data_IF_211176208565
#
_entry.id   IF_211176208565
#
_cell.length_a   1.000
_cell.length_b   1.000
_cell.length_c   1.000
_cell.angle_alpha   90.00
_cell.angle_beta   90.00
_cell.angle_gamma   90.00
#
_symmetry.space_group_name_H-M   'P 1'
#
loop_
_entity.id
_entity.type
_entity.pdbx_description
1 polymer ?
#
# COMPACT_ATOMS: atom_id res chain seq x y z
N UNK A 1 2.11 -0.87 -11.87
CA UNK A 1 1.32 -1.69 -11.60
C UNK A 1 0.16 -1.44 -10.80
N UNK A 2 -1.08 -1.57 -10.99
CA UNK A 2 -2.09 -0.90 -10.68
C UNK A 2 -2.72 -1.96 -9.17
N UNK A 3 -3.07 -1.29 -8.52
CA UNK A 3 -3.56 -2.02 -6.78
C UNK A 3 -4.97 -1.40 -6.54
N UNK A 4 -5.81 -2.30 -6.31
CA UNK A 4 -6.80 -2.35 -5.75
C UNK A 4 -7.03 -2.41 -4.23
N UNK A 5 -8.00 -1.91 -3.72
CA UNK A 5 -8.31 -1.96 -2.04
C UNK A 5 -9.68 -2.62 -2.23
N UNK A 6 -9.97 -3.66 -1.88
CA UNK A 6 -11.07 -4.28 -1.40
C UNK A 6 -11.23 -4.39 -0.13
N UNK A 7 -12.70 -4.36 0.43
CA UNK A 7 -13.34 -4.46 1.66
C UNK A 7 -13.32 -5.85 1.22
N UNK A 8 -13.28 -6.90 2.90
CA UNK A 8 -13.72 -8.27 2.75
C UNK A 8 -14.93 -8.41 2.05
N UNK A 9 -16.14 -7.32 2.03
CA UNK A 9 -16.90 -7.61 0.95
C UNK A 9 -17.38 -8.04 -0.24
N UNK A 10 -15.93 -7.92 -0.98
CA UNK A 10 -15.99 -7.77 -2.47
C UNK A 10 -16.15 -6.59 -2.63
N UNK A 11 -15.70 -5.59 -2.59
CA UNK A 11 -16.04 -3.60 -3.02
C UNK A 11 -15.19 -3.47 -2.80
N UNK A 12 -14.88 -2.93 -3.93
CA UNK A 12 -13.20 -1.85 -3.85
C UNK A 12 -13.76 -0.67 -3.65
N UNK A 13 -12.99 0.02 -2.71
CA UNK A 13 -12.77 1.06 -1.99
C UNK A 13 -11.89 1.85 -2.44
N UNK A 14 -10.68 1.76 -2.79
CA UNK A 14 -9.80 2.54 -3.78
C UNK A 14 -9.05 1.50 -4.47
N UNK A 15 -8.74 2.40 -5.39
CA UNK A 15 -7.96 2.21 -6.52
C UNK A 15 -6.73 3.06 -6.29
N UNK A 16 -5.26 2.44 -7.01
CA UNK A 16 -4.33 3.43 -7.26
C UNK A 16 -3.01 2.42 -7.86
N UNK A 17 -1.81 2.93 -7.21
CA UNK A 17 -0.65 1.93 -7.42
C UNK A 17 -0.10 2.11 -6.61
N UNK A 18 1.15 1.02 -6.05
CA UNK A 18 2.42 0.92 -5.47
C UNK A 18 3.66 2.25 -5.93
N UNK A 19 4.01 2.41 -4.72
CA UNK A 19 5.56 3.28 -5.06
C UNK A 19 6.63 3.11 -4.04
N UNK A 20 7.95 3.53 -4.55
CA UNK A 20 8.99 2.91 -3.53
C UNK A 20 9.19 4.29 -3.55
N UNK A 21 9.45 4.81 -2.55
CA UNK A 21 10.19 6.25 -2.10
C UNK A 21 11.32 5.89 -1.68
N UNK A 22 12.49 6.62 -1.49
CA UNK A 22 13.86 6.36 -1.10
C UNK A 22 13.78 7.59 0.31
N UNK A 23 13.89 7.11 1.35
CA UNK A 23 14.01 8.07 2.51
C UNK A 23 15.03 9.14 2.62
N UNK A 24 15.16 9.64 3.17
CA UNK A 24 16.74 10.97 3.46
C UNK A 24 18.14 9.85 4.01
N UNK A 25 17.34 8.73 4.89
CA UNK A 25 18.51 8.10 5.33
C UNK A 25 19.00 6.82 4.35
N UNK A 26 18.12 6.86 3.37
CA UNK A 26 18.71 6.07 2.14
C UNK A 26 18.02 4.27 2.05
N UNK A 27 17.48 4.50 2.88
CA UNK A 27 15.98 3.31 2.74
C UNK A 27 14.71 3.14 1.82
N UNK A 28 14.59 2.37 0.96
CA UNK A 28 13.24 2.18 0.32
C UNK A 28 12.00 2.19 1.56
N UNK A 29 10.75 2.96 1.17
CA UNK A 29 9.73 3.23 1.69
C UNK A 29 8.49 2.54 0.69
N UNK A 30 7.69 1.74 0.87
CA UNK A 30 6.78 1.45 0.16
C UNK A 30 5.61 2.26 0.44
N UNK A 31 5.13 2.96 -0.41
CA UNK A 31 3.93 4.08 -0.36
C UNK A 31 2.86 3.64 -1.37
N UNK A 32 1.71 4.26 -1.26
CA UNK A 32 0.54 3.67 -2.39
C UNK A 32 0.04 4.78 -2.04
N UNK A 33 -0.03 5.39 -3.84
CA UNK A 33 -0.75 6.35 -4.40
C UNK A 33 -2.49 5.75 -4.68
N UNK A 34 -3.49 7.05 -4.08
CA UNK A 34 -4.37 6.50 -4.69
C UNK A 34 -4.49 7.57 -6.00
N UNK A 35 -5.74 6.54 -6.95
CA UNK A 35 -6.16 7.38 -8.23
C UNK A 35 -6.63 8.93 -8.23
N UNK A 36 -6.75 9.14 -6.50
CA UNK A 36 -7.93 10.65 -5.85
C UNK A 36 -6.16 11.48 -5.46
N UNK A 37 -5.60 10.96 -5.60
CA UNK A 37 -4.02 11.66 -5.56
C UNK A 37 -3.59 11.42 -3.87
N UNK A 38 -4.10 11.29 -3.32
CA UNK A 38 -4.12 10.77 -2.08
C UNK A 38 -2.29 9.91 -1.64
N UNK A 39 -1.26 10.14 -1.13
CA UNK A 39 -0.62 8.91 -0.76
C UNK A 39 -0.88 8.95 0.78
N UNK A 40 -0.42 7.04 1.05
CA UNK A 40 -0.48 6.73 2.07
C UNK A 40 0.83 5.76 2.38
N UNK A 41 1.69 7.06 3.18
CA UNK A 41 2.98 6.28 3.58
C UNK A 41 2.59 5.02 4.39
N UNK A 42 3.72 3.69 3.64
CA UNK A 42 3.74 2.65 4.30
C UNK A 42 4.77 2.43 5.10
N UNK A 43 5.25 1.32 5.35
CA UNK A 43 7.13 1.26 6.21
C UNK A 43 7.83 0.90 5.56
N UNK A 44 9.10 0.71 5.90
CA UNK A 44 10.39 0.35 4.75
C UNK A 44 10.28 -0.90 4.70
N UNK A 45 11.40 -0.64 3.72
CA UNK A 45 12.02 -1.93 3.04
C UNK A 45 12.92 -2.89 3.79
N UNK A 46 12.44 -4.41 4.00
CA UNK A 46 13.65 -4.81 4.71
C UNK A 46 14.88 -4.66 4.50
N UNK A 47 15.92 -5.35 5.02
CA UNK A 47 17.73 -4.83 4.08
C UNK A 47 18.02 -6.16 2.83
N UNK A 48 16.79 -6.95 2.88
CA UNK A 48 16.70 -8.23 1.89
C UNK A 48 15.67 -7.96 0.77
N UNK A 49 15.21 -7.13 0.38
CA UNK A 49 13.72 -6.58 0.10
C UNK A 49 12.79 -7.05 0.25
N UNK A 50 13.05 -7.23 1.84
CA UNK A 50 11.56 -8.16 2.44
C UNK A 50 10.38 -6.69 2.20
N UNK A 51 9.48 -7.14 1.23
CA UNK A 51 8.29 -6.46 1.48
C UNK A 51 7.16 -6.45 3.27
N UNK A 52 7.46 -7.62 3.62
CA UNK A 52 6.53 -8.03 4.72
C UNK A 52 6.29 -6.90 5.80
N UNK A 53 7.96 -5.99 6.45
CA UNK A 53 7.73 -4.97 7.68
C UNK A 53 6.65 -3.53 6.92
N UNK A 54 6.99 -3.37 5.56
CA UNK A 54 6.42 -2.46 4.56
C UNK A 54 4.76 -2.44 4.31
N UNK A 55 4.71 -3.57 3.63
CA UNK A 55 3.29 -4.40 3.71
C UNK A 55 2.32 -3.85 5.01
N UNK A 56 3.14 -4.48 6.02
CA UNK A 56 2.38 -4.53 7.46
C UNK A 56 2.05 -3.55 7.63
N UNK A 57 2.91 -2.33 7.71
CA UNK A 57 2.15 -0.51 7.70
C UNK A 57 1.71 0.01 7.18
N UNK A 58 1.63 -0.52 5.54
CA UNK A 58 0.43 0.10 4.70
C UNK A 58 -0.76 0.00 4.68
N UNK A 59 -1.13 -1.99 5.38
CA UNK A 59 -1.63 -2.32 5.67
C UNK A 59 -2.85 -1.85 7.16
N UNK A 60 -1.71 -1.27 8.10
CA UNK A 60 -2.01 -0.25 9.24
C UNK A 60 -2.55 1.00 9.01
N UNK A 61 -1.82 1.93 7.94
CA UNK A 61 -2.46 3.28 7.47
C UNK A 61 -3.84 2.79 6.62
N UNK A 62 -3.67 2.05 5.62
CA UNK A 62 -5.56 1.31 5.15
C UNK A 62 -6.23 1.10 5.95
N UNK A 63 -5.88 0.89 7.32
CA UNK A 63 -7.16 0.45 8.34
C UNK A 63 -7.44 1.65 9.24
N UNK A 64 -6.50 2.97 9.26
CA UNK A 64 -6.78 4.38 10.24
C UNK A 64 -7.22 5.15 8.90
N UNK A 65 -6.84 5.17 7.63
CA UNK A 65 -7.17 6.04 6.69
C UNK A 65 -8.47 5.93 6.20
N UNK A 66 -8.85 4.47 6.15
CA UNK A 66 -10.64 3.99 5.96
C UNK A 66 -11.67 3.45 6.85
N UNK A 67 -11.01 3.52 8.02
CA UNK A 67 -11.46 3.12 9.22
C UNK A 67 -12.16 1.13 9.27
N UNK A 68 -11.28 0.48 7.99
CA UNK A 68 -11.73 -0.86 7.68
C UNK A 68 -10.99 -1.74 8.71
N UNK A 69 -11.44 -3.08 9.13
CA UNK A 69 -10.75 -3.66 9.74
C UNK A 69 -9.96 -4.80 9.33
N UNK A 70 -10.59 -4.94 7.68
CA UNK A 70 -10.17 -6.12 7.06
C UNK A 70 -10.42 -5.46 5.50
N UNK A 71 -9.19 -5.50 4.96
CA UNK A 71 -8.77 -5.40 3.34
C UNK A 71 -7.68 -5.94 2.51
N UNK A 72 -8.08 -6.48 1.11
CA UNK A 72 -7.35 -6.89 0.50
C UNK A 72 -6.84 -5.91 -0.48
N UNK A 73 -5.82 -6.18 -0.77
CA UNK A 73 -4.72 -5.16 -1.50
C UNK A 73 -4.82 -6.33 -2.75
N UNK A 74 -4.88 -6.42 -4.00
CA UNK A 74 -4.88 -7.21 -4.99
C UNK A 74 -3.87 -6.23 -5.86
N UNK A 75 -2.93 -6.86 -6.47
CA UNK A 75 -2.38 -6.17 -7.48
C UNK A 75 -2.74 -6.61 -8.63
N UNK A 76 -3.34 -5.82 -9.40
CA UNK A 76 -2.99 -6.67 -11.19
C UNK A 76 -1.18 -6.53 -11.74
N UNK A 77 -1.07 -7.38 -12.27
CA UNK A 77 0.09 -7.04 -13.67
C UNK A 77 -0.72 -7.24 -14.49
N UNK A 78 -1.19 -5.98 -15.67
CA UNK A 78 -1.47 -5.92 -16.42
C UNK A 78 -0.47 -6.78 -17.43
N UNK A 79 -1.21 -8.23 -18.08
CA UNK A 79 -0.35 -9.01 -18.91
C UNK A 79 -1.15 -8.75 -20.68
#
# INVERSE_FOLDING_TARGET
MRCSISSRAGQVIAQGRLMLDKDENGDLRLNFQTDGGRVIPGGTIGPDGDLTPASQELFRQFRSTWRMIDCTLTAKSDG
#
